data_IF_283470036355
#
_entry.id   IF_283470036355
#
_cell.length_a   1.000
_cell.length_b   1.000
_cell.length_c   1.000
_cell.angle_alpha   90.00
_cell.angle_beta   90.00
_cell.angle_gamma   90.00
#
_symmetry.space_group_name_H-M   'P 1'
#
loop_
_entity.id
_entity.type
_entity.pdbx_description
1 polymer ?
#
# COMPACT_ATOMS: atom_id res chain seq x y z
N UNK A 1 7.19 13.31 -33.28
CA UNK A 1 6.29 13.68 -32.53
C UNK A 1 6.27 12.46 -30.56
N UNK A 2 7.59 13.22 -29.55
CA UNK A 2 7.57 13.03 -29.03
C UNK A 2 6.33 12.48 -27.86
N UNK A 3 5.63 11.39 -27.55
CA UNK A 3 4.82 11.07 -26.38
C UNK A 3 4.83 11.83 -25.58
N UNK A 4 3.91 12.66 -25.15
CA UNK A 4 3.30 13.32 -23.51
C UNK A 4 3.30 12.38 -23.04
N UNK A 5 4.32 12.13 -22.21
CA UNK A 5 4.32 11.67 -20.95
C UNK A 5 3.59 11.85 -19.93
N UNK A 6 2.68 11.12 -19.81
CA UNK A 6 1.29 10.90 -18.79
C UNK A 6 2.00 11.34 -17.49
N UNK A 7 1.89 12.11 -17.12
CA UNK A 7 2.84 12.72 -15.56
C UNK A 7 1.73 11.95 -14.58
N UNK A 8 2.57 11.00 -13.69
CA UNK A 8 1.78 10.13 -13.03
C UNK A 8 0.82 11.15 -11.83
N UNK A 9 -0.35 10.78 -11.58
CA UNK A 9 -0.82 11.46 -10.85
C UNK A 9 -0.32 11.82 -9.71
N UNK A 10 0.51 10.26 -8.61
CA UNK A 10 1.72 10.54 -7.94
C UNK A 10 2.53 11.21 -7.55
N UNK A 11 3.02 12.00 -8.57
CA UNK A 11 3.81 13.36 -8.29
C UNK A 11 2.78 14.25 -8.90
N UNK A 12 1.72 13.93 -8.49
CA UNK A 12 0.72 15.48 -8.97
C UNK A 12 -0.06 15.59 -7.23
N UNK A 13 0.35 14.80 -6.03
CA UNK A 13 -0.01 14.65 -5.44
C UNK A 13 1.17 14.39 -3.77
N UNK A 14 0.81 15.35 -2.86
CA UNK A 14 0.97 14.96 -1.87
C UNK A 14 1.31 16.31 -0.72
N UNK A 15 0.50 15.87 0.47
CA UNK A 15 0.82 15.73 2.48
C UNK A 15 0.40 16.88 2.83
N UNK A 16 -1.03 16.21 3.56
CA UNK A 16 -1.80 17.10 5.13
C UNK A 16 -0.71 17.21 5.99
N UNK A 17 -1.11 18.48 6.54
CA UNK A 17 -1.03 18.55 8.32
C UNK A 17 -2.32 18.66 8.92
N UNK A 18 -1.69 18.28 10.49
CA UNK A 18 -3.19 18.00 11.36
C UNK A 18 -4.19 19.08 11.63
N UNK A 19 -5.21 18.73 11.37
CA UNK A 19 -6.33 18.68 12.62
C UNK A 19 -8.10 18.41 12.01
N UNK A 20 -7.82 16.87 13.13
CA UNK A 20 -9.40 16.51 13.54
C UNK A 20 -8.94 14.93 14.59
N UNK A 21 -9.09 15.64 15.83
CA UNK A 21 -9.38 14.85 16.92
C UNK A 21 -10.53 14.38 17.17
N UNK A 22 -11.02 13.41 16.19
CA UNK A 22 -11.87 12.36 16.59
C UNK A 22 -11.54 11.72 17.77
N UNK A 23 -11.61 11.67 18.70
CA UNK A 23 -11.76 11.51 19.85
C UNK A 23 -12.30 9.63 19.53
N UNK A 24 -11.61 8.31 19.59
CA UNK A 24 -12.79 7.87 19.38
C UNK A 24 -12.22 7.10 20.67
N UNK A 25 -13.49 6.61 21.55
CA UNK A 25 -13.41 6.18 22.54
C UNK A 25 -13.28 4.51 22.45
N UNK A 26 -12.03 4.58 23.31
CA UNK A 26 -11.96 2.96 23.61
C UNK A 26 -12.84 2.13 23.81
N UNK A 27 -13.99 1.78 23.27
CA UNK A 27 -14.84 0.79 24.23
C UNK A 27 -14.23 -0.42 24.70
N UNK A 28 -14.43 -0.40 25.66
CA UNK A 28 -14.25 -1.75 26.52
C UNK A 28 -14.44 -2.77 25.76
N UNK A 29 -13.85 -3.98 25.48
CA UNK A 29 -14.35 -5.35 25.06
C UNK A 29 -15.10 -6.25 25.73
N UNK A 30 -16.31 -6.02 25.62
CA UNK A 30 -17.44 -6.67 25.76
C UNK A 30 -17.69 -7.72 25.51
N UNK A 31 -17.46 -9.34 26.16
CA UNK A 31 -17.42 -10.18 25.98
C UNK A 31 -18.21 -10.42 24.93
N UNK A 32 -18.57 -10.84 23.22
CA UNK A 32 -19.80 -11.11 22.71
C UNK A 32 -20.76 -12.33 23.11
N UNK A 33 -21.99 -12.44 22.98
CA UNK A 33 -22.90 -13.39 23.08
C UNK A 33 -22.24 -14.79 22.36
N UNK A 34 -22.32 -16.02 23.09
CA UNK A 34 -22.58 -17.07 22.22
C UNK A 34 -23.05 -17.47 21.67
N UNK A 35 -23.06 -17.74 20.76
CA UNK A 35 -24.05 -18.53 19.30
C UNK A 35 -25.22 -19.55 19.83
N UNK A 36 -26.60 -20.02 19.90
CA UNK A 36 -26.55 -20.60 20.12
C UNK A 36 -26.63 -22.15 19.13
N UNK A 37 -26.34 -23.07 19.44
CA UNK A 37 -26.02 -24.50 18.27
C UNK A 37 -27.36 -25.07 18.63
N UNK A 38 -28.44 -24.76 17.35
CA UNK A 38 -29.04 -25.61 16.57
C UNK A 38 -29.00 -26.83 16.02
N UNK A 39 -29.15 -28.16 16.82
CA UNK A 39 -28.86 -29.71 15.61
C UNK A 39 -30.16 -29.67 15.18
N UNK A 40 -30.06 -29.77 13.36
CA UNK A 40 -30.96 -30.50 12.63
C UNK A 40 -30.03 -31.75 11.53
N UNK A 41 -30.52 -32.72 12.06
CA UNK A 41 -29.62 -33.65 11.13
C UNK A 41 -30.43 -33.82 10.48
N UNK A 42 -30.13 -34.34 8.87
CA UNK A 42 -30.82 -34.60 7.51
C UNK A 42 -29.26 -34.67 6.18
N UNK A 43 -29.04 -35.60 6.01
CA UNK A 43 -28.49 -35.92 4.80
C UNK A 43 -28.59 -35.49 3.60
N UNK A 44 -28.22 -34.43 2.59
CA UNK A 44 -28.04 -34.86 0.82
C UNK A 44 -27.34 -33.50 1.02
N UNK A 45 -26.15 -34.09 -0.21
CA UNK A 45 -25.40 -32.82 -0.97
C UNK A 45 -25.15 -31.59 -1.25
N UNK A 46 -23.79 -31.78 -0.86
CA UNK A 46 -23.16 -29.88 -0.72
C UNK A 46 -23.80 -29.59 -1.43
N UNK A 47 -24.87 -28.10 -1.47
CA UNK A 47 -24.80 -26.53 -2.44
C UNK A 47 -24.23 -26.26 -2.23
N UNK A 48 -23.15 -26.30 -3.90
CA UNK A 48 -22.98 -25.40 -4.34
C UNK A 48 -23.12 -23.88 -3.93
N UNK A 49 -22.21 -23.63 -2.89
CA UNK A 49 -22.55 -21.95 -2.65
C UNK A 49 -22.04 -21.30 -4.04
N UNK A 50 -22.82 -20.64 -4.51
CA UNK A 50 -22.82 -19.63 -5.63
C UNK A 50 -21.37 -18.83 -5.46
N UNK A 51 -20.51 -18.60 -6.83
CA UNK A 51 -19.86 -17.41 -7.17
C UNK A 51 -20.39 -15.88 -6.58
N UNK A 52 -20.59 -15.69 -5.42
CA UNK A 52 -20.67 -14.23 -4.86
C UNK A 52 -19.79 -13.69 -5.92
N UNK A 53 -20.34 -12.46 -6.52
CA UNK A 53 -19.62 -11.30 -7.32
C UNK A 53 -19.28 -10.70 -5.82
N UNK A 54 -18.20 -9.39 -6.52
CA UNK A 54 -17.69 -8.73 -5.27
C UNK A 54 -18.90 -7.53 -4.69
N UNK A 55 -18.62 -7.61 -3.16
CA UNK A 55 -19.71 -6.60 -2.51
C UNK A 55 -19.39 -5.08 -3.15
N UNK A 56 -20.12 -4.12 -2.84
CA UNK A 56 -19.71 -2.54 -3.33
C UNK A 56 -18.47 -2.23 -2.12
N UNK A 57 -18.21 -2.83 -0.74
CA UNK A 57 -17.06 -2.52 0.01
C UNK A 57 -15.49 -3.19 0.00
N UNK A 58 -15.96 -4.51 -0.81
CA UNK A 58 -14.95 -5.10 -1.61
C UNK A 58 -14.13 -4.68 -2.76
N UNK A 59 -15.01 -3.93 -3.60
CA UNK A 59 -14.91 -3.22 -5.08
C UNK A 59 -14.17 -1.61 -4.70
N UNK A 60 -14.48 -0.78 -3.60
CA UNK A 60 -13.96 -0.05 -3.41
C UNK A 60 -12.40 -0.24 -2.92
N UNK A 61 -12.54 -1.38 -1.59
CA UNK A 61 -11.42 -1.72 -0.82
C UNK A 61 -10.01 -2.27 -1.84
N UNK A 62 -10.44 -2.70 -3.01
CA UNK A 62 -9.85 -3.10 -4.37
C UNK A 62 -9.11 -1.59 -4.95
N UNK A 63 -10.06 -0.72 -4.99
CA UNK A 63 -9.76 0.48 -6.64
C UNK A 63 -8.91 1.05 -5.66
N UNK A 64 -8.99 1.17 -4.46
CA UNK A 64 -8.25 2.19 -3.02
C UNK A 64 -7.13 1.56 -3.51
N UNK A 65 -6.49 0.79 -3.46
CA UNK A 65 -5.19 0.14 -3.43
C UNK A 65 -4.39 0.54 -4.69
N UNK A 66 -5.29 0.01 -5.78
CA UNK A 66 -5.06 -0.03 -7.47
C UNK A 66 -4.89 1.45 -7.37
N UNK A 67 -5.71 2.27 -6.83
CA UNK A 67 -5.31 3.70 -7.06
C UNK A 67 -4.18 4.39 -6.46
N UNK A 68 -4.35 3.94 -5.20
CA UNK A 68 -2.97 4.85 -4.42
C UNK A 68 -1.89 4.36 -4.29
N UNK A 69 -1.91 3.32 -4.53
CA UNK A 69 -0.56 2.26 -4.07
C UNK A 69 -0.17 1.46 -5.66
N UNK A 70 -1.38 1.28 -6.79
CA UNK A 70 -0.52 1.04 -7.99
C UNK A 70 -0.14 0.26 -8.40
N UNK A 71 -0.54 -0.65 -7.68
CA UNK A 71 -0.90 -2.44 -7.53
C UNK A 71 -1.80 -2.98 -6.91
N UNK A 72 -2.70 -3.75 -7.77
CA UNK A 72 -3.81 -4.65 -6.83
C UNK A 72 -3.81 -4.91 -5.79
N UNK A 73 -4.60 -5.40 -5.45
CA UNK A 73 -4.75 -5.11 -3.38
C UNK A 73 -4.96 -6.84 -3.48
N UNK A 74 -4.09 -7.44 -2.59
CA UNK A 74 -4.55 -8.84 -2.10
C UNK A 74 -5.51 -8.90 -1.14
N UNK A 75 -6.70 -10.02 -0.87
CA UNK A 75 -6.90 -10.41 -0.37
C UNK A 75 -7.30 -10.21 1.35
N UNK A 76 -6.21 -10.08 2.07
CA UNK A 76 -5.81 -9.70 3.09
C UNK A 76 -6.02 -8.25 3.20
N UNK A 77 -5.54 -7.23 2.62
CA UNK A 77 -6.08 -6.00 2.45
C UNK A 77 -7.25 -5.84 2.22
N UNK A 78 -8.14 -6.01 1.54
CA UNK A 78 -9.54 -5.88 0.97
C UNK A 78 -10.22 -6.35 2.19
N UNK A 79 -10.28 -7.58 3.08
CA UNK A 79 -11.07 -8.46 3.91
C UNK A 79 -10.47 -7.22 5.29
N UNK A 80 -9.79 -7.12 5.77
CA UNK A 80 -9.11 -5.84 6.57
C UNK A 80 -9.74 -4.89 6.86
N UNK A 81 -9.64 -4.30 5.07
CA UNK A 81 -10.60 -2.69 4.63
C UNK A 81 -11.73 -3.00 4.93
N UNK A 82 -12.27 -3.85 4.42
CA UNK A 82 -13.76 -4.17 4.44
C UNK A 82 -14.43 -4.52 6.23
N UNK A 83 -13.60 -5.33 7.32
CA UNK A 83 -13.70 -4.80 8.60
C UNK A 83 -13.98 -3.46 8.86
N UNK A 84 -12.83 -2.93 8.41
CA UNK A 84 -13.09 -1.30 9.32
C UNK A 84 -13.89 -0.97 8.98
N UNK A 85 -14.68 -1.33 7.21
CA UNK A 85 -15.59 0.45 6.59
C UNK A 85 -17.12 -0.82 7.74
N UNK A 86 -16.96 -2.08 7.77
CA UNK A 86 -18.25 -3.02 8.81
C UNK A 86 -18.24 -2.27 9.94
N UNK A 87 -17.48 -2.03 10.94
CA UNK A 87 -17.21 -1.17 12.54
C UNK A 87 -17.05 0.54 11.98
N UNK A 88 -17.83 1.22 10.95
CA UNK A 88 -18.06 2.53 10.89
C UNK A 88 -16.59 3.38 10.61
N UNK A 89 -15.75 2.79 10.50
CA UNK A 89 -14.34 3.63 9.86
C UNK A 89 -15.32 4.26 8.37
N UNK A 90 -14.56 5.89 8.76
CA UNK A 90 -14.68 6.50 7.18
C UNK A 90 -13.49 6.09 6.60
N UNK A 91 -14.45 6.16 5.33
CA UNK A 91 -13.21 6.02 3.93
C UNK A 91 -12.49 6.98 3.82
N UNK A 92 -12.67 8.49 3.65
CA UNK A 92 -11.58 9.73 4.07
C UNK A 92 -10.40 9.07 5.10
N UNK A 93 -10.91 8.30 6.13
CA UNK A 93 -9.91 7.55 7.14
C UNK A 93 -8.73 6.91 6.39
N UNK A 94 -9.47 5.88 5.84
CA UNK A 94 -8.28 4.88 5.06
C UNK A 94 -7.72 4.91 4.03
N UNK A 95 -8.73 6.43 3.77
CA UNK A 95 -7.76 7.01 2.67
C UNK A 95 -6.58 8.15 3.00
N UNK A 96 -6.69 8.36 3.89
CA UNK A 96 -5.44 9.20 4.75
C UNK A 96 -4.73 8.17 5.08
N UNK A 97 -4.51 7.08 5.86
CA UNK A 97 -3.94 5.78 6.21
C UNK A 97 -3.07 5.28 5.04
N UNK A 98 -3.54 5.17 3.75
CA UNK A 98 -2.46 4.62 2.83
C UNK A 98 -1.99 5.52 2.13
N UNK A 99 -2.20 6.68 1.89
CA UNK A 99 -1.35 8.04 1.53
C UNK A 99 -0.21 8.21 2.10
N UNK A 100 -0.27 8.05 3.29
CA UNK A 100 0.93 7.58 4.53
C UNK A 100 1.74 6.53 4.62
N UNK A 101 1.25 5.75 4.02
CA UNK A 101 2.08 4.10 4.24
C UNK A 101 3.19 4.18 3.47
N UNK A 102 4.51 3.35 4.24
CA UNK A 102 5.87 3.35 3.18
C UNK A 102 5.59 3.24 1.51
N UNK A 103 4.65 2.33 1.21
CA UNK A 103 4.68 1.91 -0.10
C UNK A 103 4.13 3.20 -0.69
N UNK A 104 2.96 4.01 -0.41
CA UNK A 104 2.52 4.58 -1.46
C UNK A 104 3.44 6.07 -1.08
N UNK A 105 4.48 6.44 -0.24
CA UNK A 105 5.79 7.37 0.09
C UNK A 105 6.49 6.94 -1.12
N UNK A 106 7.58 5.79 -1.03
CA UNK A 106 8.06 5.27 -1.79
C UNK A 106 7.92 5.40 -3.31
N UNK A 107 6.40 4.73 -3.92
CA UNK A 107 5.95 5.02 -5.20
C UNK A 107 5.93 6.34 -5.85
N UNK A 108 5.66 7.67 -4.74
CA UNK A 108 5.38 9.12 -5.01
C UNK A 108 7.14 9.78 -5.04
N UNK A 109 7.68 9.05 -4.51
CA UNK A 109 9.38 9.34 -4.82
C UNK A 109 9.90 8.57 -5.97
N UNK A 110 9.35 7.86 -6.37
CA UNK A 110 9.70 7.03 -7.47
C UNK A 110 9.30 7.84 -8.82
N UNK A 111 8.05 8.40 -9.02
CA UNK A 111 7.28 9.54 -9.13
C UNK A 111 7.87 10.85 -9.66
N UNK A 112 8.18 11.53 -8.40
CA UNK A 112 8.61 12.41 -8.54
C UNK A 112 10.36 12.51 -9.17
N UNK A 113 11.11 11.59 -9.10
CA UNK A 113 12.13 11.49 -9.36
C UNK A 113 12.09 11.11 -11.23
N UNK A 114 11.45 10.14 -10.87
CA UNK A 114 11.20 10.25 -12.79
C UNK A 114 10.51 11.35 -13.56
N UNK A 115 9.41 12.54 -13.38
CA UNK A 115 9.03 13.77 -13.39
C UNK A 115 10.42 14.73 -13.61
N UNK A 116 10.89 14.76 -12.21
CA UNK A 116 11.71 15.99 -12.06
C UNK A 116 13.14 15.43 -12.83
N UNK A 117 13.53 14.67 -12.63
CA UNK A 117 15.36 14.22 -12.90
C UNK A 117 15.19 13.11 -14.30
N UNK A 118 14.22 13.10 -14.59
CA UNK A 118 14.22 11.50 -15.60
C UNK A 118 14.91 10.11 -15.42
N UNK A 119 14.86 10.07 -14.14
CA UNK A 119 15.40 8.89 -13.75
C UNK A 119 14.49 7.83 -12.52
N UNK A 120 15.37 7.01 -12.26
CA UNK A 120 14.53 6.34 -10.83
C UNK A 120 15.35 6.80 -9.67
N UNK A 121 15.26 7.18 -8.49
CA UNK A 121 15.95 6.89 -7.21
C UNK A 121 17.17 5.82 -7.00
N UNK A 122 18.08 6.23 -6.28
CA UNK A 122 18.84 4.54 -5.80
C UNK A 122 18.20 4.58 -4.41
N UNK A 123 18.37 3.40 -3.97
CA UNK A 123 17.83 3.16 -2.99
C UNK A 123 17.73 3.91 -1.21
N UNK A 124 19.29 4.63 -0.86
CA UNK A 124 19.55 5.33 -0.67
C UNK A 124 18.77 6.53 -0.02
N UNK A 125 18.35 7.31 -1.69
CA UNK A 125 17.63 8.40 -1.76
C UNK A 125 15.93 8.25 -1.76
N UNK A 126 15.88 7.22 -2.28
CA UNK A 126 14.65 6.60 -2.45
C UNK A 126 13.98 6.36 -0.75
N UNK A 127 14.61 5.93 0.21
CA UNK A 127 14.15 5.91 1.54
C UNK A 127 14.94 7.34 2.28
N UNK A 128 15.14 7.87 2.01
CA UNK A 128 15.53 9.23 2.94
C UNK A 128 14.36 9.80 2.42
N UNK A 129 13.97 10.17 1.19
CA UNK A 129 12.49 10.60 0.73
C UNK A 129 11.43 10.50 1.17
N UNK A 130 11.11 9.42 1.13
CA UNK A 130 10.17 8.25 1.55
C UNK A 130 9.42 8.75 3.04
N UNK A 131 11.08 8.45 3.58
CA UNK A 131 11.23 8.60 4.84
C UNK A 131 10.60 10.39 5.97
N UNK A 132 11.11 11.23 4.54
CA UNK A 132 10.31 12.46 5.01
C UNK A 132 9.07 12.54 5.21
N UNK A 133 8.19 11.71 3.91
CA UNK A 133 6.76 11.93 4.04
C UNK A 133 6.29 10.95 4.75
N UNK A 134 6.92 10.30 4.85
CA UNK A 134 6.17 9.14 6.37
C UNK A 134 5.85 10.06 7.37
N UNK A 135 7.42 11.25 8.39
CA UNK A 135 7.18 11.91 8.92
C UNK A 135 6.04 13.01 8.67
N UNK A 136 5.33 13.28 7.72
CA UNK A 136 4.37 14.65 7.46
C UNK A 136 5.14 15.59 6.36
N UNK A 137 6.13 15.22 6.17
CA UNK A 137 6.55 16.89 4.96
C UNK A 137 5.85 16.45 3.62
N UNK A 138 5.38 17.58 2.95
CA UNK A 138 4.54 18.11 2.19
C UNK A 138 5.75 17.48 0.85
N UNK A 139 4.52 17.10 0.04
CA UNK A 139 4.99 16.47 -1.49
C UNK A 139 5.98 17.25 -2.03
N UNK A 140 5.01 18.73 -2.09
CA UNK A 140 5.53 20.00 -3.16
C UNK A 140 6.65 20.19 -2.28
N UNK A 141 7.24 20.50 -0.87
CA UNK A 141 8.47 20.37 -0.28
C UNK A 141 9.58 19.96 -0.99
N UNK A 142 9.22 18.27 -0.99
CA UNK A 142 9.74 17.33 -1.36
C UNK A 142 10.28 17.61 -3.34
N UNK A 143 9.47 17.81 -4.11
CA UNK A 143 9.15 17.87 -5.36
C UNK A 143 10.19 19.87 -5.62
N UNK A 144 9.73 20.48 -4.50
CA UNK A 144 11.13 21.85 -4.60
C UNK A 144 12.54 21.45 -3.93
N UNK A 145 12.90 20.83 -3.14
CA UNK A 145 13.80 20.24 -2.69
C UNK A 145 14.74 20.01 -4.31
N UNK A 146 13.80 18.80 -4.74
CA UNK A 146 14.04 18.20 -6.00
C UNK A 146 14.43 19.09 -7.06
N UNK A 147 13.96 19.90 -7.59
CA UNK A 147 13.97 20.81 -8.36
C UNK A 147 15.12 21.67 -8.39
N UNK A 148 15.24 22.25 -6.47
CA UNK A 148 16.36 22.78 -6.29
C UNK A 148 17.76 22.41 -6.23
N UNK A 149 17.72 21.16 -7.00
CA UNK A 149 18.97 19.78 -6.39
C UNK A 149 20.18 20.19 -7.98
N UNK A 150 21.59 20.30 -7.42
CA UNK A 150 22.20 20.43 -8.49
C UNK A 150 22.38 19.48 -9.54
N UNK A 151 22.01 18.19 -9.40
CA UNK A 151 21.03 17.40 -10.44
C UNK A 151 20.55 17.83 -11.68
N UNK A 152 19.47 18.94 -11.12
CA UNK A 152 18.18 19.63 -12.19
C UNK A 152 18.92 20.91 -12.49
N UNK A 153 19.51 21.17 -12.30
CA UNK A 153 20.47 22.45 -12.43
C UNK A 153 21.16 22.02 -13.53
N UNK A 154 22.00 20.63 -13.51
CA UNK A 154 22.97 20.29 -14.47
C UNK A 154 21.88 19.92 -16.07
N UNK A 155 20.53 19.07 -15.44
CA UNK A 155 19.47 18.99 -16.48
C UNK A 155 19.02 19.82 -17.41
N UNK A 156 19.19 21.13 -16.43
CA UNK A 156 18.22 22.42 -16.71
C UNK A 156 19.72 23.13 -17.65
N UNK A 157 20.60 22.71 -18.09
CA UNK A 157 21.68 23.64 -18.56
C UNK A 157 22.73 24.24 -17.86
N UNK A 158 22.61 24.32 -16.64
CA UNK A 158 23.61 25.04 -15.39
C UNK A 158 23.48 26.64 -15.53
N UNK A 159 22.21 27.31 -16.08
CA UNK A 159 22.35 28.73 -16.74
C UNK A 159 20.84 28.61 -15.29
N UNK A 160 21.08 29.99 -14.45
CA UNK A 160 19.43 30.27 -14.41
C UNK A 160 18.66 30.36 -15.33
N UNK A 161 18.39 31.15 -16.45
CA UNK A 161 17.60 31.08 -17.78
C UNK A 161 16.86 30.02 -17.67
N UNK A 162 18.44 28.41 -18.18
CA UNK A 162 17.64 27.39 -18.49
C UNK A 162 17.04 26.99 -17.73
N UNK A 163 17.20 26.87 -16.31
CA UNK A 163 16.65 26.42 -15.19
C UNK A 163 15.16 27.06 -15.01
N UNK A 164 15.14 28.32 -14.76
CA UNK A 164 13.48 28.69 -15.08
C UNK A 164 13.08 28.11 -16.44
N UNK A 165 13.14 28.15 -17.65
CA UNK A 165 12.49 27.59 -18.46
C UNK A 165 12.15 26.41 -17.88
N UNK A 166 13.15 25.17 -17.56
CA UNK A 166 12.73 23.47 -17.39
C UNK A 166 11.83 23.68 -15.70
N UNK A 167 11.83 24.47 -15.31
CA UNK A 167 10.83 24.33 -13.72
C UNK A 167 9.08 24.72 -14.58
N UNK A 168 9.22 25.54 -15.45
CA UNK A 168 8.12 25.88 -16.14
C UNK A 168 7.37 24.97 -16.92
N UNK A 169 8.53 24.44 -17.77
CA UNK A 169 8.20 23.25 -19.09
C UNK A 169 7.75 22.25 -18.04
N UNK A 170 8.51 21.58 -17.22
CA UNK A 170 8.37 20.44 -15.98
C UNK A 170 6.79 20.80 -15.42
N UNK A 171 6.45 21.49 -14.51
CA UNK A 171 5.31 22.27 -13.91
C UNK A 171 3.99 22.32 -14.79
N UNK A 172 4.10 23.83 -15.51
CA UNK A 172 3.22 24.06 -16.34
C UNK A 172 2.89 23.64 -17.75
N UNK A 173 3.60 22.57 -18.04
CA UNK A 173 4.13 22.08 -19.76
C UNK A 173 3.73 23.68 -20.85
N UNK A 174 4.33 24.77 -20.25
CA UNK A 174 4.74 25.66 -21.26
C UNK A 174 5.90 26.39 -20.44
N UNK A 175 6.75 27.65 -21.77
CA UNK A 175 7.59 28.08 -21.41
C UNK A 175 6.61 29.66 -20.93
N UNK A 176 7.74 30.56 -19.91
CA UNK A 176 7.48 31.40 -19.06
C UNK A 176 7.35 32.80 -20.05
N UNK A 177 6.71 33.76 -19.72
CA UNK A 177 6.73 34.89 -20.57
C UNK A 177 8.06 35.80 -20.25
N UNK A 178 9.05 36.49 -20.70
CA UNK A 178 10.29 37.26 -20.72
C UNK A 178 10.22 38.06 -19.51
N UNK A 179 9.19 38.48 -18.98
CA UNK A 179 9.45 39.09 -17.81
C UNK A 179 9.35 38.46 -16.30
N UNK A 180 8.68 37.32 -16.49
CA UNK A 180 8.96 36.37 -15.81
C UNK A 180 10.25 35.72 -15.44
N UNK A 181 10.71 35.19 -16.55
CA UNK A 181 11.86 34.62 -16.67
C UNK A 181 13.50 35.91 -16.48
N UNK A 182 13.08 36.81 -17.05
CA UNK A 182 14.93 38.31 -16.65
C UNK A 182 13.85 38.69 -15.08
N UNK A 183 12.86 38.46 -14.24
CA UNK A 183 12.93 38.71 -12.77
C UNK A 183 13.36 37.20 -11.71
N UNK A 184 13.12 35.93 -12.29
CA UNK A 184 13.70 34.89 -11.71
C UNK A 184 15.19 34.80 -12.01
N UNK A 185 15.54 34.96 -13.23
CA UNK A 185 17.06 34.99 -13.42
C UNK A 185 17.56 35.83 -12.70
N UNK A 186 17.26 36.97 -12.62
CA UNK A 186 17.95 38.01 -11.59
C UNK A 186 17.36 37.75 -10.06
N UNK A 187 16.92 37.47 -9.81
CA UNK A 187 16.96 36.84 -8.09
C UNK A 187 17.73 35.28 -7.85
N UNK A 188 18.31 34.52 -8.97
CA UNK A 188 18.71 33.40 -8.67
C UNK A 188 20.04 34.33 -9.12
N UNK A 189 20.74 35.13 -9.30
CA UNK A 189 21.64 35.69 -9.96
C UNK A 189 22.29 36.74 -8.42
N UNK A 190 21.28 37.07 -8.05
CA UNK A 190 21.79 37.93 -6.86
C UNK A 190 21.20 36.66 -5.42
N UNK A 191 21.50 35.71 -5.81
CA UNK A 191 21.54 34.89 -4.64
C UNK A 191 20.70 33.57 -4.03
N UNK A 192 19.38 34.26 -4.15
CA UNK A 192 17.89 33.29 -3.96
C UNK A 192 18.53 31.90 -4.19
N UNK A 193 17.75 31.21 -4.03
CA UNK A 193 17.73 29.66 -3.76
C UNK A 193 16.70 29.25 -4.76
N UNK A 194 17.33 28.53 -5.73
CA UNK A 194 16.47 27.56 -6.95
C UNK A 194 15.26 27.06 -6.35
N UNK A 195 15.02 26.37 -5.06
CA UNK A 195 14.00 25.87 -4.88
C UNK A 195 12.84 27.26 -4.78
N UNK A 196 13.09 28.41 -4.22
CA UNK A 196 12.34 29.14 -4.20
C UNK A 196 11.30 29.53 -5.53
N UNK A 197 11.78 29.24 -6.55
CA UNK A 197 11.43 29.28 -8.13
C UNK A 197 10.58 27.98 -8.03
N UNK A 198 11.15 26.74 -7.84
CA UNK A 198 10.27 25.50 -7.77
C UNK A 198 8.96 25.68 -6.89
N UNK A 199 9.13 26.48 -5.59
CA UNK A 199 7.64 26.51 -4.71
C UNK A 199 7.16 27.37 -5.65
N UNK A 200 7.47 28.55 -5.93
CA UNK A 200 6.65 29.65 -6.52
C UNK A 200 5.80 28.64 -7.70
N UNK A 201 6.31 28.40 -8.74
CA UNK A 201 5.40 28.04 -9.94
C UNK A 201 4.74 26.51 -9.56
N UNK A 202 5.18 25.72 -8.33
CA UNK A 202 4.79 24.71 -7.89
C UNK A 202 3.46 25.06 -7.51
N UNK A 203 3.63 25.52 -6.35
CA UNK A 203 2.44 26.20 -5.77
C UNK A 203 0.85 27.28 -6.25
N UNK A 204 1.93 27.59 -7.31
CA UNK A 204 0.54 28.54 -8.36
C UNK A 204 -0.46 27.94 -8.85
N UNK A 205 -1.69 28.97 -8.62
CA UNK A 205 -3.24 28.24 -9.22
C UNK A 205 -3.38 27.60 -10.30
N UNK A 206 -2.23 27.98 -11.42
CA UNK A 206 -2.15 26.96 -12.86
C UNK A 206 -1.81 25.73 -12.54
N UNK A 207 -0.79 25.82 -11.55
CA UNK A 207 -0.09 24.60 -11.37
C UNK A 207 -1.57 23.27 -10.73
N UNK A 208 -1.80 24.19 -9.38
CA UNK A 208 -2.81 23.39 -8.79
C UNK A 208 -3.78 22.96 -9.51
N UNK A 209 -4.30 23.56 -10.65
CA UNK A 209 -5.29 23.67 -11.63
C UNK A 209 -4.83 22.48 -12.08
N UNK A 210 -3.88 21.98 -12.95
CA UNK A 210 -3.17 20.88 -13.28
C UNK A 210 -3.32 19.48 -12.81
N UNK A 211 -2.83 20.03 -11.29
CA UNK A 211 -2.96 18.78 -10.21
C UNK A 211 -4.52 18.78 -9.93
N UNK A 212 -5.54 19.22 -9.92
CA UNK A 212 -7.22 19.22 -10.04
C UNK A 212 -7.28 18.20 -10.91
N UNK A 213 -6.81 18.44 -12.10
CA UNK A 213 -7.36 18.05 -13.78
C UNK A 213 -6.78 16.35 -13.77
N UNK A 214 -5.63 16.31 -13.41
CA UNK A 214 -5.13 14.83 -13.00
C UNK A 214 -5.71 13.91 -12.01
N UNK A 215 -6.29 14.92 -10.93
CA UNK A 215 -6.56 14.07 -9.82
C UNK A 215 -8.10 13.83 -9.90
N UNK A 216 -8.52 14.44 -11.19
CA UNK A 216 -9.93 13.99 -11.13
C UNK A 216 -10.02 13.15 -12.06
N UNK A 217 -9.35 13.06 -13.09
CA UNK A 217 -9.02 12.01 -14.21
C UNK A 217 -8.67 10.71 -13.24
N UNK A 218 -7.92 10.82 -12.72
CA UNK A 218 -7.08 9.24 -11.97
C UNK A 218 -8.04 8.90 -11.01
N UNK A 219 -8.84 9.17 -9.97
CA UNK A 219 -9.61 9.05 -9.29
C UNK A 219 -11.32 8.86 -9.90
N UNK A 220 -11.89 9.75 -10.58
CA UNK A 220 -13.08 9.71 -10.71
C UNK A 220 -13.51 9.33 -12.24
N UNK A 221 -12.30 9.47 -13.17
CA UNK A 221 -12.55 9.01 -14.62
C UNK A 221 -13.17 9.80 -15.57
N UNK A 222 -12.82 11.04 -15.00
CA UNK A 222 -13.35 12.64 -15.75
C UNK A 222 -12.88 13.57 -14.97
N UNK A 223 -13.06 14.99 -16.08
CA UNK A 223 -12.59 15.77 -15.96
C UNK A 223 -13.09 16.87 -14.34
N UNK A 224 -13.19 17.85 -13.96
CA UNK A 224 -13.79 18.64 -13.27
C UNK A 224 -14.64 19.28 -13.93
N UNK A 225 -15.85 19.72 -13.49
CA UNK A 225 -16.39 21.53 -13.53
C UNK A 225 -15.31 22.85 -13.45
N UNK A 226 -15.96 23.79 -14.46
CA UNK A 226 -14.98 24.61 -14.49
C UNK A 226 -14.99 25.44 -13.10
N UNK A 227 -16.20 25.57 -12.18
CA UNK A 227 -16.40 26.36 -11.02
C UNK A 227 -15.32 25.45 -9.64
N UNK A 228 -15.65 24.03 -10.26
CA UNK A 228 -15.03 22.91 -8.66
C UNK A 228 -13.53 23.09 -9.44
N UNK A 229 -12.65 23.42 -10.45
CA UNK A 229 -11.56 23.42 -10.59
C UNK A 229 -10.95 24.31 -9.99
N UNK A 230 -11.45 25.69 -10.47
CA UNK A 230 -11.11 27.06 -9.84
C UNK A 230 -11.05 27.19 -8.32
N UNK A 231 -12.00 26.41 -7.74
CA UNK A 231 -11.96 26.56 -6.45
C UNK A 231 -10.95 25.98 -5.73
N UNK A 232 -11.02 24.41 -6.49
CA UNK A 232 -10.06 23.64 -5.74
C UNK A 232 -8.23 24.00 -5.85
N UNK A 233 -8.35 24.36 -7.05
CA UNK A 233 -6.92 25.39 -7.50
C UNK A 233 -6.13 26.47 -6.61
N UNK A 234 -7.58 26.91 -6.12
CA UNK A 234 -6.90 28.21 -5.31
C UNK A 234 -7.13 27.72 -3.45
N UNK A 235 -7.92 26.35 -3.57
CA UNK A 235 -7.71 25.91 -1.96
C UNK A 235 -6.07 25.26 -1.98
N UNK A 236 -6.05 24.68 -2.93
CA UNK A 236 -4.08 23.88 -2.75
C UNK A 236 -3.22 24.93 -2.66
N UNK A 237 -3.37 25.68 -2.98
CA UNK A 237 -2.48 27.36 -2.28
C UNK A 237 -2.34 26.84 -1.03
N UNK A 238 -2.64 26.63 -0.10
CA UNK A 238 -3.12 26.44 1.64
C UNK A 238 -3.18 25.24 1.95
N UNK A 239 -3.68 24.35 1.24
CA UNK A 239 -4.15 22.84 1.71
C UNK A 239 -3.76 21.42 0.70
N UNK A 240 -3.16 20.64 0.73
CA UNK A 240 -2.70 19.43 0.24
C UNK A 240 -3.67 19.07 -0.65
N UNK A 241 -2.79 18.47 -1.70
CA UNK A 241 -3.44 17.60 -3.13
C UNK A 241 -4.25 16.62 -2.18
N UNK A 242 -3.80 15.67 -1.30
CA UNK A 242 -4.41 14.78 -0.59
C UNK A 242 -5.72 15.34 0.21
N UNK A 243 -5.74 16.37 0.55
CA UNK A 243 -7.49 16.63 1.40
C UNK A 243 -8.05 16.75 -0.41
N UNK A 244 -7.99 16.69 -1.22
CA UNK A 244 -8.82 16.71 -2.36
C UNK A 244 -9.10 15.19 -2.73
N UNK A 245 -8.21 14.36 -2.73
CA UNK A 245 -7.84 13.03 -2.90
C UNK A 245 -8.93 12.20 -1.99
N UNK A 246 -8.58 12.45 -0.66
CA UNK A 246 -9.25 11.68 0.15
C UNK A 246 -10.66 12.33 0.18
N UNK A 247 -11.36 13.23 -0.21
CA UNK A 247 -12.70 13.75 -0.61
C UNK A 247 -13.07 13.34 -1.64
N UNK A 248 -12.19 13.30 -3.02
CA UNK A 248 -12.66 12.50 -3.99
C UNK A 248 -12.63 10.53 -3.59
N UNK A 249 -12.53 10.20 -3.28
CA UNK A 249 -11.89 8.69 -2.66
C UNK A 249 -13.28 8.48 -1.89
N UNK A 250 -13.65 9.24 -0.76
CA UNK A 250 -14.48 9.06 -0.15
C UNK A 250 -15.76 9.20 -0.42
N UNK A 251 -16.51 10.01 -1.68
CA UNK A 251 -17.63 10.52 -2.55
C UNK A 251 -18.10 9.08 -2.82
N UNK A 252 -19.71 9.34 -3.23
CA UNK A 252 -20.13 7.92 -3.84
C UNK A 252 -20.27 7.97 -5.13
N UNK A 253 -19.43 8.86 -6.01
CA UNK A 253 -18.86 8.83 -7.35
C UNK A 253 -17.56 7.76 -6.94
N UNK A 254 -16.74 8.18 -6.29
CA UNK A 254 -15.70 7.33 -6.58
C UNK A 254 -16.06 5.29 -6.08
N UNK A 255 -16.99 5.87 -5.50
CA UNK A 255 -18.03 3.82 -5.09
C UNK A 255 -18.72 3.26 -6.58
N UNK A 256 -19.18 4.62 -7.11
CA UNK A 256 -19.65 3.95 -8.24
C UNK A 256 -19.17 3.58 -9.53
N UNK A 257 -17.61 4.57 -9.12
CA UNK A 257 -16.79 4.01 -10.57
C UNK A 257 -16.45 3.15 -10.21
N UNK A 258 -15.90 2.61 -8.25
CA UNK A 258 -15.42 1.02 -8.13
C UNK A 258 -16.13 0.35 -8.55
N UNK A 259 -17.16 0.20 -8.15
CA UNK A 259 -18.20 -0.51 -8.88
C UNK A 259 -18.44 -1.33 -10.27
N UNK A 260 -17.84 -0.29 -10.89
CA UNK A 260 -18.11 -0.30 -12.19
C UNK A 260 -16.89 -1.14 -13.44
N UNK A 261 -15.49 -0.80 -12.50
CA UNK A 261 -14.10 -1.44 -12.58
C UNK A 261 -14.20 -2.73 -13.49
N UNK A 262 -13.78 -2.93 -14.68
CA UNK A 262 -13.23 -4.45 -15.21
C UNK A 262 -11.85 -4.65 -15.48
N UNK A 263 -10.99 -3.55 -14.68
CA UNK A 263 -9.50 -3.70 -14.57
C UNK A 263 -9.29 -4.04 -13.32
N UNK A 264 -10.29 -3.86 -12.02
CA UNK A 264 -9.51 -4.74 -11.20
C UNK A 264 -9.38 -6.78 -11.44
N UNK A 265 -7.87 -7.10 -10.95
CA UNK A 265 -7.42 -8.33 -11.06
C UNK A 265 -8.59 -8.97 -9.79
N UNK A 266 -9.36 -10.39 -10.11
CA UNK A 266 -9.89 -10.64 -8.92
C UNK A 266 -9.10 -11.23 -7.62
N UNK A 267 -9.27 -10.23 -6.38
CA UNK A 267 -8.82 -10.20 -5.20
C UNK A 267 -8.09 -11.74 -5.57
N UNK A 268 -6.66 -11.73 -5.23
CA UNK A 268 -6.02 -13.40 -5.00
C UNK A 268 -6.50 -13.76 -4.06
N UNK A 269 -7.36 -15.12 -4.22
CA UNK A 269 -8.27 -15.94 -3.46
C UNK A 269 -7.30 -15.86 -2.21
N UNK A 270 -6.17 -15.75 -1.74
CA UNK A 270 -5.44 -16.11 -0.61
C UNK A 270 -5.94 -15.77 0.32
N UNK A 271 -5.15 -16.70 1.80
CA UNK A 271 -5.51 -16.86 2.90
C UNK A 271 -6.33 -15.19 3.42
N UNK A 272 -7.36 -15.13 3.95
CA UNK A 272 -8.59 -14.51 4.71
C UNK A 272 -9.06 -14.75 6.01
N UNK A 273 -10.24 -14.32 6.20
CA UNK A 273 -10.63 -14.30 7.29
C UNK A 273 -11.41 -16.00 7.13
N UNK A 274 -12.14 -15.82 6.13
CA UNK A 274 -12.62 -17.10 5.33
C UNK A 274 -12.06 -17.78 3.90
N UNK A 275 -12.03 -18.82 3.85
CA UNK A 275 -11.14 -19.72 3.14
C UNK A 275 -12.20 -19.75 1.89
N UNK A 276 -12.02 -18.79 0.43
CA UNK A 276 -12.58 -19.49 -1.07
C UNK A 276 -12.29 -21.18 -1.17
N UNK A 277 -13.45 -21.75 -1.14
CA UNK A 277 -13.42 -23.23 -1.69
C UNK A 277 -13.62 -23.68 -3.35
N UNK A 278 -12.95 -24.28 -3.52
CA UNK A 278 -12.72 -24.42 -4.87
C UNK A 278 -12.87 -26.01 -5.48
N UNK A 279 -12.47 -25.99 -7.12
CA UNK A 279 -12.39 -27.45 -7.52
C UNK A 279 -10.89 -27.48 -8.24
N UNK A 280 -10.34 -28.58 -7.79
CA UNK A 280 -9.02 -28.86 -8.42
C UNK A 280 -9.11 -28.65 -9.79
N UNK A 281 -10.10 -29.01 -10.45
CA UNK A 281 -10.22 -28.83 -12.22
C UNK A 281 -10.20 -27.30 -12.52
N UNK A 282 -10.91 -26.53 -11.81
CA UNK A 282 -10.90 -25.09 -11.85
C UNK A 282 -9.23 -24.81 -11.76
N UNK A 283 -8.41 -25.10 -11.59
CA UNK A 283 -7.01 -25.22 -11.05
C UNK A 283 -6.15 -25.33 -12.02
N UNK A 284 -6.62 -26.56 -12.92
CA UNK A 284 -6.21 -27.29 -13.76
C UNK A 284 -5.67 -28.71 -13.20
N UNK A 285 -5.84 -28.81 -11.80
CA UNK A 285 -5.43 -30.74 -10.87
C UNK A 285 -6.81 -31.22 -11.67
N UNK A 286 -5.66 -32.25 -11.43
CA UNK A 286 -6.36 -33.72 -11.61
C UNK A 286 -7.19 -34.31 -10.49
N UNK A 287 -8.66 -34.44 -10.08
CA UNK A 287 -8.70 -34.97 -8.80
C UNK A 287 -8.47 -36.19 -8.44
N UNK A 288 -8.46 -37.78 -9.37
CA UNK A 288 -7.78 -38.60 -9.25
C UNK A 288 -6.80 -38.87 -8.41
N UNK A 289 -6.00 -37.92 -9.48
CA UNK A 289 -4.45 -37.76 -8.35
C UNK A 289 -4.32 -37.31 -7.37
N UNK A 290 -5.09 -36.60 -6.74
CA UNK A 290 -5.56 -36.12 -5.37
C UNK A 290 -6.17 -36.93 -4.24
N UNK A 291 -7.18 -37.89 -5.10
CA UNK A 291 -7.82 -38.72 -4.08
C UNK A 291 -6.88 -40.11 -3.92
N UNK A 292 -5.76 -40.13 -4.92
CA UNK A 292 -4.82 -40.74 -4.77
C UNK A 292 -3.51 -40.61 -3.72
N UNK A 293 -3.36 -39.31 -3.54
CA UNK A 293 -2.80 -38.84 -2.31
C UNK A 293 -3.40 -38.98 -1.22
N UNK A 294 -4.61 -38.20 -1.05
CA UNK A 294 -5.25 -38.52 0.52
C UNK A 294 -4.90 -40.35 0.85
N UNK A 295 -5.27 -41.57 -0.06
CA UNK A 295 -5.15 -42.99 -0.27
C UNK A 295 -3.87 -43.43 0.78
N UNK A 296 -3.13 -42.75 0.18
CA UNK A 296 -1.14 -42.48 0.68
C UNK A 296 -1.73 -42.00 2.01
N UNK A 297 -2.41 -40.54 2.47
CA UNK A 297 -2.00 -40.33 3.44
C UNK A 297 -2.91 -40.61 4.54
N UNK A 298 -4.32 -41.23 4.26
CA UNK A 298 -4.78 -41.45 5.33
C UNK A 298 -5.00 -43.41 5.94
N UNK A 299 -3.69 -43.94 5.28
CA UNK A 299 -3.33 -45.36 5.28
C UNK A 299 -3.11 -45.62 7.04
N UNK A 300 -4.22 -46.50 7.58
CA UNK A 300 -3.74 -47.34 8.94
C UNK A 300 -2.47 -46.93 9.52
N UNK A 301 -2.43 -46.24 10.93
CA UNK A 301 -0.98 -45.95 11.10
C UNK A 301 -0.46 -44.45 11.13
N UNK A 302 -0.89 -44.06 10.30
CA UNK A 302 -0.26 -42.52 9.70
C UNK A 302 -0.73 -41.34 10.80
N UNK A 303 -1.46 -41.29 11.22
CA UNK A 303 -2.25 -40.42 12.25
C UNK A 303 -2.40 -39.06 11.52
N UNK A 304 -2.36 -38.90 10.28
CA UNK A 304 -3.05 -38.13 9.56
C UNK A 304 -4.63 -37.31 9.89
N UNK A 305 -4.34 -35.96 10.90
CA UNK A 305 -5.49 -35.44 11.00
C UNK A 305 -5.98 -35.31 10.26
N UNK A 306 -5.50 -34.13 9.10
CA UNK A 306 -6.24 -33.45 7.82
C UNK A 306 -4.82 -32.99 6.70
N UNK A 307 -5.25 -33.00 5.15
CA UNK A 307 -4.74 -32.48 4.37
C UNK A 307 -5.65 -31.76 3.63
N UNK A 308 -5.00 -30.42 3.18
CA UNK A 308 -5.75 -29.19 2.85
C UNK A 308 -4.60 -29.05 1.86
N UNK A 309 -5.07 -28.83 0.42
CA UNK A 309 -4.27 -28.23 -1.10
C UNK A 309 -4.84 -26.67 -1.28
N UNK A 310 -4.10 -26.23 -1.00
CA UNK A 310 -4.21 -24.43 -1.27
C UNK A 310 -3.26 -24.13 -2.89
N UNK A 311 -4.25 -23.70 -3.85
CA UNK A 311 -3.55 -23.51 -5.41
C UNK A 311 -4.20 -21.89 -5.19
N UNK A 312 -3.47 -21.00 -6.03
CA UNK A 312 -4.13 -19.37 -6.35
C UNK A 312 -4.85 -19.00 -4.94
N UNK A 313 -4.41 -19.31 -3.94
CA UNK A 313 -5.01 -18.99 -2.53
C UNK A 313 -6.55 -19.91 -2.16
N UNK A 314 -6.88 -20.42 -2.76
CA UNK A 314 -8.27 -21.37 -3.01
C UNK A 314 -7.62 -22.17 -2.28
N UNK A 315 -8.79 -23.02 -1.17
CA UNK A 315 -8.37 -24.64 -0.65
C UNK A 315 -9.18 -25.15 -2.02
N UNK A 316 -8.44 -25.92 -2.54
CA UNK A 316 -8.75 -26.53 -4.01
C UNK A 316 -9.67 -28.06 -3.72
N UNK A 317 -8.99 -28.59 -2.33
CA UNK A 317 -9.66 -29.92 -1.72
C UNK A 317 -8.98 -29.94 -0.58
N UNK A 318 -9.76 -30.58 0.28
CA UNK A 318 -9.52 -31.26 1.52
C UNK A 318 -10.07 -32.65 2.04
N UNK A 319 -9.28 -33.39 3.14
CA UNK A 319 -9.71 -34.36 3.62
C UNK A 319 -9.33 -34.59 4.94
N UNK A 320 -10.06 -34.71 5.75
CA UNK A 320 -9.97 -34.95 7.33
C UNK A 320 -10.71 -36.37 8.01
N UNK A 321 -9.60 -36.58 8.87
CA UNK A 321 -9.85 -37.96 9.56
C UNK A 321 -11.38 -37.93 10.16
N UNK A 322 -11.43 -39.25 10.05
CA UNK A 322 -13.07 -39.75 10.78
C UNK A 322 -13.37 -38.74 11.93
N UNK A 323 -14.22 -38.29 12.05
CA UNK A 323 -14.79 -37.04 13.48
C UNK A 323 -13.88 -35.98 13.77
N UNK A 324 -13.09 -35.63 12.53
CA UNK A 324 -12.18 -34.41 12.48
C UNK A 324 -12.76 -33.32 11.50
N UNK A 325 -12.91 -32.53 11.25
CA UNK A 325 -13.22 -30.92 10.63
C UNK A 325 -12.18 -29.45 10.40
N UNK A 326 -12.76 -29.35 9.91
CA UNK A 326 -11.38 -27.51 9.61
C UNK A 326 -11.25 -26.91 10.98
N UNK A 327 -12.47 -26.54 11.77
CA UNK A 327 -12.25 -26.37 13.12
C UNK A 327 -11.86 -26.73 14.07
N UNK A 328 -11.10 -27.96 13.99
CA UNK A 328 -10.45 -29.09 15.35
C UNK A 328 -9.06 -28.30 15.07
N UNK A 329 -8.16 -29.05 16.41
CA UNK A 329 -7.12 -28.42 17.05
C UNK A 329 -6.06 -29.32 16.66
N UNK A 330 -4.90 -29.17 15.38
CA UNK A 330 -3.77 -29.89 15.60
C UNK A 330 -2.75 -29.10 16.85
N UNK A 331 -2.08 -30.31 16.93
CA UNK A 331 -0.78 -29.94 17.41
C UNK A 331 0.02 -29.64 16.11
N UNK A 332 0.70 -28.20 16.61
CA UNK A 332 1.26 -27.21 15.69
C UNK A 332 3.25 -27.70 15.32
N UNK A 333 3.65 -28.62 16.60
CA UNK A 333 5.08 -28.82 16.52
C UNK A 333 5.45 -27.65 16.30
N UNK A 334 6.66 -28.35 15.24
CA UNK A 334 8.07 -27.19 15.03
C UNK A 334 7.13 -26.33 14.02
N UNK A 335 5.76 -26.51 13.76
CA UNK A 335 5.28 -25.35 12.67
C UNK A 335 4.84 -23.86 13.41
N UNK A 336 5.12 -23.78 14.44
CA UNK A 336 5.17 -22.64 15.80
C UNK A 336 6.44 -22.00 15.29
N UNK A 337 7.98 -22.34 14.89
CA UNK A 337 8.80 -21.60 14.28
C UNK A 337 8.79 -20.60 13.32
N UNK A 338 7.88 -21.10 12.45
CA UNK A 338 7.80 -20.00 11.14
C UNK A 338 6.95 -18.93 11.46
N UNK A 339 6.32 -19.21 12.47
CA UNK A 339 5.37 -17.86 12.97
C UNK A 339 6.36 -16.95 13.58
N UNK A 340 6.83 -17.92 14.74
CA UNK A 340 8.07 -17.05 15.29
C UNK A 340 8.84 -16.11 14.44
N UNK A 341 9.61 -16.71 13.31
CA UNK A 341 10.51 -16.55 12.70
C UNK A 341 10.12 -14.97 11.66
N UNK A 342 8.47 -15.11 11.13
CA UNK A 342 8.09 -13.80 10.63
C UNK A 342 7.54 -13.48 11.64
N UNK A 343 7.16 -13.23 12.90
CA UNK A 343 6.90 -12.10 13.87
C UNK A 343 8.32 -11.29 14.01
N UNK A 344 9.29 -11.98 13.87
CA UNK A 344 10.83 -11.39 14.31
C UNK A 344 11.36 -10.68 13.24
N UNK A 345 10.89 -11.27 11.98
CA UNK A 345 11.17 -10.40 10.51
C UNK A 345 9.90 -8.85 10.39
N UNK A 346 9.03 -8.92 11.01
CA UNK A 346 8.23 -7.91 11.06
C UNK A 346 8.47 -6.89 12.43
N UNK A 347 8.90 -7.62 13.43
CA UNK A 347 9.73 -6.75 14.21
C UNK A 347 11.32 -5.54 14.28
N UNK A 348 11.61 -6.44 13.11
CA UNK A 348 12.93 -5.78 12.49
C UNK A 348 12.26 -4.16 11.16
N UNK A 349 11.16 -5.11 10.48
CA UNK A 349 10.55 -4.28 9.79
C UNK A 349 10.02 -2.92 10.40
N UNK A 350 9.25 -3.17 11.68
CA UNK A 350 9.14 -1.65 12.39
C UNK A 350 10.05 -1.52 13.49
N UNK A 351 11.42 -1.62 13.20
CA UNK A 351 12.39 -0.90 13.57
C UNK A 351 12.77 -1.38 15.22
N UNK A 352 11.72 -2.44 15.95
CA UNK A 352 12.39 -2.66 17.05
C UNK A 352 12.73 -3.78 17.63
N UNK A 353 13.70 -4.31 16.44
CA UNK A 353 15.02 -5.36 16.78
C UNK A 353 15.89 -4.62 15.07
N UNK A 354 17.23 -4.30 15.59
CA UNK A 354 18.29 -3.40 14.64
C UNK A 354 17.84 -4.13 13.42
N UNK A 355 18.51 -5.59 13.51
CA UNK A 355 19.21 -6.60 12.42
C UNK A 355 18.56 -7.91 12.94
N UNK A 356 18.85 -8.84 12.22
CA UNK A 356 19.06 -10.40 12.69
C UNK A 356 20.41 -10.24 13.38
N UNK A 357 21.76 -9.73 12.73
CA UNK A 357 22.64 -9.82 13.30
C UNK A 357 22.82 -9.48 14.96
N UNK A 358 22.15 -8.86 14.95
CA UNK A 358 22.28 -8.70 16.87
C UNK A 358 22.70 -9.65 17.69
N UNK A 359 23.79 -9.45 18.50
CA UNK A 359 24.08 -10.25 19.35
C UNK A 359 22.89 -10.66 20.34
N UNK A 360 22.96 -12.52 20.30
CA UNK A 360 21.74 -12.82 21.99
C UNK A 360 22.14 -12.28 23.05
N UNK A 361 22.94 -12.09 23.72
CA UNK A 361 23.57 -11.22 24.38
C UNK A 361 23.08 -9.78 24.97
N UNK A 362 22.73 -9.27 23.95
CA UNK A 362 21.77 -8.59 24.17
C UNK A 362 20.08 -8.46 24.52
N UNK A 363 20.08 -9.82 24.49
CA UNK A 363 18.56 -10.43 25.08
C UNK A 363 18.82 -11.47 26.32
N UNK A 364 19.96 -11.98 26.38
CA UNK A 364 20.50 -12.83 27.64
C UNK A 364 22.02 -12.46 28.02
N UNK A 365 22.01 -11.43 28.66
CA UNK A 365 23.15 -10.30 29.19
C UNK A 365 24.00 -11.71 29.79
N UNK A 366 23.62 -12.55 30.51
CA UNK A 366 24.12 -13.80 31.55
C UNK A 366 25.47 -14.61 30.51
N UNK A 367 25.15 -14.23 29.29
CA UNK A 367 25.78 -15.38 27.94
C UNK A 367 27.38 -14.90 27.85
N UNK A 368 27.35 -13.28 28.63
CA UNK A 368 28.80 -12.81 27.84
C UNK A 368 30.03 -13.54 28.69
N UNK A 369 30.94 -13.67 28.25
CA UNK A 369 32.09 -14.36 28.60
C UNK A 369 31.62 -15.75 28.70
N UNK A 370 30.74 -16.42 28.21
CA UNK A 370 30.33 -17.94 28.14
C UNK A 370 30.45 -18.26 26.58
N UNK A 371 30.80 -19.54 26.01
CA UNK A 371 30.72 -20.25 24.79
C UNK A 371 29.56 -19.70 23.78
N UNK A 372 28.33 -18.94 24.34
CA UNK A 372 27.24 -18.26 23.57
C UNK A 372 27.78 -17.17 23.60
N UNK A 373 28.29 -16.11 23.67
CA UNK A 373 28.78 -15.04 23.66
C UNK A 373 28.62 -14.59 22.40
N UNK A 374 29.08 -15.12 21.14
CA UNK A 374 28.94 -15.25 19.83
C UNK A 374 27.71 -15.80 18.75
N UNK A 375 26.61 -15.89 19.80
CA UNK A 375 25.62 -15.83 19.15
C UNK A 375 24.50 -15.36 18.64
N UNK A 376 24.51 -15.39 17.65
CA UNK A 376 23.55 -14.24 17.11
C UNK A 376 21.93 -14.70 16.54
N UNK A 377 21.13 -13.53 16.59
CA UNK A 377 19.68 -13.86 16.40
C UNK A 377 19.45 -14.76 15.10
N UNK A 378 20.56 -14.33 13.69
CA UNK A 378 20.37 -14.64 12.74
C UNK A 378 21.32 -16.60 12.98
N UNK A 379 21.69 -16.90 13.81
CA UNK A 379 22.24 -18.57 14.26
C UNK A 379 20.78 -19.11 14.44
N UNK A 380 20.14 -18.55 15.47
CA UNK A 380 19.01 -18.96 16.02
C UNK A 380 17.94 -19.28 15.33
N UNK A 381 17.89 -18.07 14.40
CA UNK A 381 16.91 -18.52 13.20
C UNK A 381 16.71 -19.33 12.29
N UNK A 382 18.55 -19.48 11.59
CA UNK A 382 18.90 -20.50 11.01
C UNK A 382 19.07 -21.79 11.39
N UNK A 383 18.85 -21.65 13.34
CA UNK A 383 19.04 -23.34 13.20
C UNK A 383 20.84 -23.85 13.29
N UNK A 384 21.43 -23.19 13.87
CA UNK A 384 23.14 -22.97 13.36
C UNK A 384 24.01 -22.49 14.67
N UNK A 385 23.12 -22.31 15.18
CA UNK A 385 23.83 -21.43 17.13
C UNK A 385 24.09 -22.59 17.67
N UNK A 386 24.30 -24.25 17.33
CA UNK A 386 24.77 -25.16 18.04
C UNK A 386 23.68 -25.23 19.80
N UNK A 387 22.85 -24.90 19.88
CA UNK A 387 22.01 -24.95 20.75
C UNK A 387 20.93 -26.44 20.49
#
# INVERSE_FOLDING_TARGET
MPAQLTRSWRATLAGLAATAAVVVPIGTASAGPERPVTSTSGSTVASARTVVGSSPAEDWASSIVLDVVGRQANHREVALTVDRLERGWEKAAIAVELTRGDEWARATVDDLYQLILHRGPDEAGRSYWAGRLGDGAWTRDVAADLFGSPEFTDLSGGTAEGYVDAVYDRVLGRIPDRGGVDHWTASINDGAPRSEVAIFVFTSVEANGNRVDDLYDHLLGRAPDAGGRAFWAQRLVTSDDLDLAALLISSAEYQARAEARTDLAPVDSGPGAEWVISTPEAHGMDSDTLEGAYDYAFVDGRNTQGVVVVRGGEIVSERYAAGEDFDDWAASWSMAKSFTSATIGIAIAEGKIPSVDVPMTTYYPEWKGTPKEDITLRHVLQMSSGL
#
